data_IF_364788056368
#
_entry.id   IF_364788056368
#
_cell.length_a   1.000
_cell.length_b   1.000
_cell.length_c   1.000
_cell.angle_alpha   90.00
_cell.angle_beta   90.00
_cell.angle_gamma   90.00
#
_symmetry.space_group_name_H-M   'P 1'
#
loop_
_entity.id
_entity.type
_entity.pdbx_description
1 polymer ?
#
# COMPACT_ATOMS: atom_id res chain seq x y z
N UNK A 1 79.69 -15.48 16.68
CA UNK A 1 78.44 -14.95 16.24
C UNK A 1 77.95 -15.52 14.76
N UNK A 2 77.72 -16.59 14.93
CA UNK A 2 76.33 -17.27 14.95
C UNK A 2 75.22 -17.30 13.64
N UNK A 3 74.87 -18.21 13.19
CA UNK A 3 74.39 -18.72 12.36
C UNK A 3 73.08 -17.75 11.43
N UNK A 4 72.69 -17.72 10.25
CA UNK A 4 71.34 -18.93 9.96
C UNK A 4 70.69 -17.82 8.28
N UNK A 5 70.68 -18.74 7.73
CA UNK A 5 69.95 -18.37 6.39
C UNK A 5 68.18 -17.97 6.63
N UNK A 6 67.70 -16.61 6.22
CA UNK A 6 66.61 -16.65 6.50
C UNK A 6 65.59 -17.13 5.28
N UNK A 7 65.47 -18.69 5.54
CA UNK A 7 64.56 -19.35 4.60
C UNK A 7 62.86 -18.29 4.34
N UNK A 8 62.78 -17.84 3.30
CA UNK A 8 61.60 -16.77 2.94
C UNK A 8 60.44 -17.83 2.30
N UNK A 9 59.77 -18.36 3.27
CA UNK A 9 58.77 -19.46 3.80
C UNK A 9 57.50 -18.76 4.29
N UNK A 10 56.58 -18.16 3.71
CA UNK A 10 55.66 -17.16 4.59
C UNK A 10 54.72 -16.47 3.68
N UNK A 11 54.94 -16.38 2.18
CA UNK A 11 53.47 -15.59 1.33
C UNK A 11 52.67 -16.30 0.95
N UNK A 12 53.13 -17.45 0.64
CA UNK A 12 51.95 -18.59 -0.24
C UNK A 12 50.57 -18.68 0.79
N UNK A 13 51.11 -19.02 2.47
CA UNK A 13 50.05 -20.17 3.66
C UNK A 13 49.66 -18.89 3.68
N UNK A 14 49.75 -17.38 3.90
CA UNK A 14 48.69 -16.80 4.17
C UNK A 14 47.69 -16.19 3.52
N UNK A 15 47.93 -16.20 1.93
CA UNK A 15 47.00 -15.92 1.15
C UNK A 15 45.95 -16.86 0.77
N UNK A 16 46.09 -18.23 1.55
CA UNK A 16 45.21 -19.33 0.79
C UNK A 16 44.23 -19.20 2.28
N UNK A 17 44.81 -19.06 3.73
CA UNK A 17 43.79 -19.02 4.75
C UNK A 17 42.98 -17.57 4.50
N UNK A 18 43.23 -16.34 3.97
CA UNK A 18 42.36 -15.45 3.50
C UNK A 18 41.35 -15.32 2.50
N UNK A 19 41.71 -16.35 1.23
CA UNK A 19 40.68 -16.60 0.33
C UNK A 19 39.65 -18.01 0.95
N UNK A 20 40.20 -19.09 1.36
CA UNK A 20 39.11 -19.85 2.25
C UNK A 20 37.92 -19.32 3.42
N UNK A 21 38.45 -18.00 4.09
CA UNK A 21 37.36 -17.44 5.25
C UNK A 21 36.45 -16.25 4.34
N UNK A 22 36.52 -16.03 3.61
CA UNK A 22 35.77 -14.99 2.80
C UNK A 22 34.34 -16.12 1.96
N UNK A 23 34.63 -17.10 1.72
CA UNK A 23 33.45 -17.77 0.80
C UNK A 23 32.40 -18.22 2.12
N UNK A 24 32.93 -18.44 3.32
CA UNK A 24 32.11 -19.30 4.28
C UNK A 24 31.24 -18.92 5.00
N UNK A 25 30.81 -17.38 5.03
CA UNK A 25 29.83 -16.27 5.59
C UNK A 25 28.48 -16.05 4.65
N UNK A 26 28.38 -16.29 3.76
CA UNK A 26 27.15 -16.28 2.48
C UNK A 26 26.89 -17.71 2.19
N UNK A 27 26.16 -18.10 2.60
CA UNK A 27 24.94 -18.94 2.41
C UNK A 27 24.86 -20.02 3.75
N UNK A 28 23.99 -20.27 4.73
CA UNK A 28 22.64 -20.35 3.93
C UNK A 28 21.35 -20.12 5.42
N UNK A 29 20.91 -19.00 4.92
CA UNK A 29 19.37 -19.17 6.08
C UNK A 29 18.51 -19.83 5.53
N UNK A 30 19.07 -21.00 6.79
CA UNK A 30 17.44 -21.90 6.86
C UNK A 30 16.22 -21.57 6.64
N UNK A 31 15.38 -21.55 5.57
CA UNK A 31 13.95 -22.04 5.70
C UNK A 31 13.68 -23.40 5.39
N UNK A 32 13.66 -23.98 7.27
CA UNK A 32 13.21 -25.14 7.30
C UNK A 32 12.08 -25.39 7.12
N UNK A 33 11.46 -26.16 6.31
CA UNK A 33 10.59 -26.34 4.76
C UNK A 33 10.44 -27.86 5.37
N UNK A 34 9.57 -28.36 6.60
CA UNK A 34 9.60 -30.00 6.70
C UNK A 34 8.50 -30.45 5.56
N UNK A 35 9.49 -31.18 4.52
CA UNK A 35 8.47 -31.69 3.37
C UNK A 35 7.90 -32.65 3.77
N UNK A 36 6.93 -32.98 3.96
CA UNK A 36 5.82 -34.37 4.63
C UNK A 36 5.23 -34.44 2.60
N UNK A 37 5.62 -35.67 2.57
CA UNK A 37 5.50 -35.97 0.93
C UNK A 37 4.48 -37.27 1.24
N UNK A 38 3.55 -36.78 1.88
CA UNK A 38 2.04 -37.66 1.90
C UNK A 38 0.73 -36.83 1.90
N UNK A 39 0.64 -35.76 2.13
CA UNK A 39 -0.63 -34.93 1.85
C UNK A 39 -0.29 -33.75 1.13
N UNK A 40 -1.16 -34.08 -0.81
CA UNK A 40 -0.65 -33.22 -2.04
C UNK A 40 -0.89 -31.78 -1.21
N UNK A 41 0.23 -30.85 -1.48
CA UNK A 41 -0.11 -29.30 -1.22
C UNK A 41 -1.30 -28.41 -2.20
N UNK A 42 -2.42 -28.49 -0.99
CA UNK A 42 -2.91 -27.02 -1.83
C UNK A 42 -2.45 -25.96 -1.84
N UNK A 43 -1.76 -25.83 -3.32
CA UNK A 43 -1.07 -24.45 -3.83
C UNK A 43 -2.18 -23.68 -4.09
N UNK A 44 -2.84 -23.18 -2.63
CA UNK A 44 -3.73 -22.17 -2.73
C UNK A 44 -2.54 -20.57 -2.42
N UNK A 45 -2.97 -19.90 -3.44
CA UNK A 45 -1.63 -18.85 -3.27
C UNK A 45 -2.15 -17.56 -1.67
N UNK A 46 -0.98 -17.51 -1.00
CA UNK A 46 -1.47 -16.63 0.59
C UNK A 46 -2.83 -15.94 -0.04
N UNK A 47 -3.79 -15.51 1.23
CA UNK A 47 -4.69 -14.27 0.89
C UNK A 47 -4.06 -12.97 0.90
N UNK A 48 -4.15 -11.98 0.06
CA UNK A 48 -3.59 -10.83 -0.12
C UNK A 48 -4.99 -9.80 -0.31
N UNK A 49 -4.31 -8.61 -0.20
CA UNK A 49 -5.91 -7.44 -0.83
C UNK A 49 -5.31 -7.29 -1.65
N UNK A 50 -6.00 -7.88 -2.94
CA UNK A 50 -6.05 -7.70 -4.47
C UNK A 50 -5.73 -5.82 -4.85
N UNK A 51 -6.42 -5.00 -4.08
CA UNK A 51 -6.92 -3.74 -4.39
C UNK A 51 -5.29 -2.70 -3.92
N UNK A 52 -4.68 -3.88 -2.82
CA UNK A 52 -3.71 -2.80 -2.36
C UNK A 52 -2.60 -3.14 -3.34
N UNK A 53 -2.21 -1.95 -4.04
CA UNK A 53 -1.29 -1.90 -5.10
C UNK A 53 -1.58 -1.74 -6.62
N UNK A 54 -2.90 -2.01 -6.55
CA UNK A 54 -3.29 -1.64 -7.84
C UNK A 54 -3.48 -0.33 -7.76
N UNK A 55 -3.93 -0.05 -9.76
CA UNK A 55 -4.33 1.35 -10.01
C UNK A 55 -5.64 1.64 -9.84
N UNK A 56 -6.35 2.97 -8.94
CA UNK A 56 -7.72 3.22 -8.96
C UNK A 56 -7.68 4.69 -9.52
N UNK A 57 -8.70 5.11 -9.87
CA UNK A 57 -9.36 6.51 -10.80
C UNK A 57 -10.76 6.33 -10.30
N UNK A 58 -10.81 8.08 -10.27
CA UNK A 58 -12.53 8.34 -9.97
C UNK A 58 -12.71 9.40 -10.83
N UNK A 59 -13.87 9.31 -10.75
CA UNK A 59 -14.44 11.09 -12.02
C UNK A 59 -14.23 11.94 -11.15
N UNK A 60 -15.25 11.58 -10.50
CA UNK A 60 -14.89 12.92 -9.92
C UNK A 60 -14.33 12.63 -7.96
N UNK A 61 -13.80 13.23 -7.30
CA UNK A 61 -13.10 13.58 -5.69
C UNK A 61 -13.29 14.83 -5.12
N UNK A 62 -14.09 14.62 -4.10
CA UNK A 62 -14.40 16.30 -2.87
C UNK A 62 -13.01 16.73 -3.54
N UNK A 63 -12.95 17.98 -3.13
CA UNK A 63 -11.79 19.26 -2.77
C UNK A 63 -10.57 19.54 -4.03
N UNK A 64 -11.32 19.43 -5.28
CA UNK A 64 -10.72 19.39 -6.74
C UNK A 64 -11.69 19.64 -7.38
N UNK A 65 -11.71 20.48 -8.68
CA UNK A 65 -12.87 20.28 -9.73
C UNK A 65 -12.19 19.61 -10.77
N UNK A 66 -12.77 19.83 -12.02
CA UNK A 66 -12.84 19.31 -13.24
C UNK A 66 -11.58 18.80 -14.04
N UNK A 67 -10.63 20.05 -13.38
CA UNK A 67 -9.17 20.36 -14.00
C UNK A 67 -8.45 20.05 -13.67
N UNK A 68 -8.69 19.15 -11.87
CA UNK A 68 -8.09 18.50 -10.63
C UNK A 68 -7.31 20.27 -9.67
N UNK A 69 -7.76 21.18 -10.57
CA UNK A 69 -7.51 22.38 -9.14
C UNK A 69 -7.97 22.35 -7.81
N UNK A 70 -7.25 23.22 -6.87
CA UNK A 70 -7.84 22.68 -5.61
C UNK A 70 -9.03 23.61 -5.20
N UNK A 71 -10.30 23.14 -4.84
CA UNK A 71 -11.45 23.66 -3.93
C UNK A 71 -11.62 23.22 -2.48
N UNK A 72 -12.26 24.29 -1.93
CA UNK A 72 -13.00 23.66 -0.85
C UNK A 72 -14.57 23.32 -1.00
N UNK A 73 -14.91 22.39 -0.24
CA UNK A 73 -16.58 21.28 -0.51
C UNK A 73 -17.04 21.27 0.92
N UNK A 74 -18.27 21.92 0.93
CA UNK A 74 -18.66 21.70 2.25
C UNK A 74 -19.47 20.56 2.39
N UNK A 75 -19.15 19.31 3.15
CA UNK A 75 -19.90 18.25 3.11
C UNK A 75 -20.68 17.84 4.46
N UNK A 76 -21.96 17.13 4.88
CA UNK A 76 -22.73 17.15 6.18
C UNK A 76 -23.37 15.36 6.13
N UNK A 77 -23.32 15.23 7.42
CA UNK A 77 -22.93 13.49 7.81
C UNK A 77 -24.53 13.47 8.05
N UNK A 78 -24.99 12.81 7.50
CA UNK A 78 -26.56 12.70 7.50
C UNK A 78 -27.20 11.85 8.83
N UNK A 79 -26.26 11.19 9.62
CA UNK A 79 -26.53 11.36 11.17
C UNK A 79 -25.74 12.41 11.78
N UNK A 80 -27.04 12.95 12.33
CA UNK A 80 -26.74 14.18 13.04
C UNK A 80 -25.58 14.28 14.01
N UNK A 81 -25.25 15.50 14.26
CA UNK A 81 -23.40 15.69 14.73
C UNK A 81 -24.07 15.61 16.38
N UNK A 82 -23.32 15.32 17.05
CA UNK A 82 -23.50 15.48 18.73
C UNK A 82 -23.66 17.11 19.03
N UNK A 83 -24.81 17.26 19.69
CA UNK A 83 -25.32 18.20 20.47
C UNK A 83 -24.40 19.44 21.23
N UNK A 84 -23.29 18.88 21.33
CA UNK A 84 -22.41 19.36 22.45
C UNK A 84 -20.90 19.55 21.61
N UNK A 85 -21.07 19.23 20.30
CA UNK A 85 -19.74 19.83 19.35
C UNK A 85 -19.55 21.03 19.18
N UNK A 86 -18.33 21.50 18.40
CA UNK A 86 -17.53 22.74 18.37
C UNK A 86 -18.82 23.29 16.98
N UNK A 87 -19.32 24.74 17.66
CA UNK A 87 -20.61 25.49 16.82
C UNK A 87 -20.27 25.53 15.22
N UNK A 88 -18.82 25.48 14.37
CA UNK A 88 -18.49 25.65 13.41
C UNK A 88 -18.60 24.57 12.38
N UNK A 89 -18.64 23.22 12.88
CA UNK A 89 -18.82 22.10 12.49
C UNK A 89 -20.11 21.59 12.55
N UNK A 90 -20.95 21.93 13.72
CA UNK A 90 -22.81 21.83 13.92
C UNK A 90 -23.15 22.51 12.82
N UNK A 91 -23.60 22.53 12.05
CA UNK A 91 -24.86 23.18 11.02
C UNK A 91 -26.08 22.80 10.97
N UNK A 92 -27.28 23.23 12.31
CA UNK A 92 -28.31 22.44 12.46
C UNK A 92 -28.71 21.39 12.58
N UNK A 93 -27.20 20.96 13.57
CA UNK A 93 -27.48 19.49 14.37
C UNK A 93 -26.98 18.74 13.37
N UNK A 94 -26.42 19.01 12.49
CA UNK A 94 -25.57 17.91 11.72
C UNK A 94 -23.98 18.06 11.99
N UNK A 95 -23.47 17.39 11.60
CA UNK A 95 -21.99 17.39 11.51
C UNK A 95 -21.35 17.40 10.35
N UNK A 96 -21.00 18.82 9.71
CA UNK A 96 -20.58 19.47 8.67
C UNK A 96 -19.03 19.63 8.48
N UNK A 97 -18.40 19.56 7.63
CA UNK A 97 -17.12 19.58 7.62
C UNK A 97 -16.51 20.36 5.82
N UNK A 98 -15.50 20.46 5.93
CA UNK A 98 -15.14 20.66 4.34
C UNK A 98 -13.88 19.71 3.86
N UNK A 99 -13.94 19.35 2.87
CA UNK A 99 -12.68 18.69 1.74
C UNK A 99 -11.84 19.74 0.92
N UNK A 100 -10.61 19.46 0.91
CA UNK A 100 -10.00 19.98 0.63
C UNK A 100 -8.83 19.33 -0.11
N UNK A 101 -8.42 19.69 -1.37
CA UNK A 101 -6.90 18.91 -1.69
C UNK A 101 -5.71 19.62 -1.66
N UNK A 102 -5.45 20.54 -0.78
CA UNK A 102 -4.39 21.23 -0.46
C UNK A 102 -3.50 20.80 0.84
N UNK A 103 -5.01 20.79 1.80
CA UNK A 103 -4.65 19.95 3.22
C UNK A 103 -4.87 18.60 3.50
N UNK A 104 -3.55 18.11 3.62
CA UNK A 104 -3.69 16.43 3.55
C UNK A 104 -4.52 16.04 5.02
N UNK A 105 -4.90 16.88 5.75
CA UNK A 105 -6.48 16.12 7.17
C UNK A 105 -7.37 16.58 6.80
N UNK A 106 -7.97 17.31 5.17
CA UNK A 106 -9.08 17.16 5.20
C UNK A 106 -8.89 17.29 3.39
N UNK A 107 -8.21 16.10 2.76
CA UNK A 107 -8.03 15.45 1.50
C UNK A 107 -8.32 14.44 1.40
N UNK A 108 -9.32 13.53 1.01
CA UNK A 108 -9.90 12.34 0.73
C UNK A 108 -10.02 11.67 -0.94
N UNK A 109 -8.28 11.74 -1.33
CA UNK A 109 -7.92 11.51 -2.32
C UNK A 109 -8.07 9.66 -3.10
N UNK A 110 -8.62 9.21 -3.97
CA UNK A 110 -9.01 7.67 -4.43
C UNK A 110 -8.15 7.19 -4.14
N UNK A 111 -6.89 7.61 -3.88
CA UNK A 111 -5.85 6.43 -3.38
C UNK A 111 -6.14 5.97 -1.64
N UNK A 112 -6.89 7.01 -1.04
CA UNK A 112 -6.90 6.36 0.39
C UNK A 112 -7.62 5.12 0.59
N UNK A 113 -8.52 4.90 -0.60
CA UNK A 113 -9.91 3.46 -0.85
C UNK A 113 -8.52 2.22 -0.62
N UNK A 114 -7.39 2.59 -0.88
CA UNK A 114 -6.51 1.50 -1.10
C UNK A 114 -5.11 1.15 -0.55
N UNK A 115 -5.22 2.43 0.02
CA UNK A 115 -3.79 2.80 0.72
C UNK A 115 -3.52 1.84 1.97
N UNK A 116 -4.09 0.77 2.44
CA UNK A 116 -3.83 0.17 3.62
C UNK A 116 -4.49 0.80 4.85
N UNK A 117 -5.12 1.98 4.63
CA UNK A 117 -5.43 2.90 6.33
C UNK A 117 -6.39 3.30 6.44
N UNK A 118 -6.95 3.74 7.95
CA UNK A 118 -8.50 4.13 7.74
C UNK A 118 -8.91 5.16 6.95
N UNK A 119 -8.21 5.90 6.39
CA UNK A 119 -8.55 7.12 5.84
C UNK A 119 -9.44 6.70 4.78
N UNK A 120 -10.51 7.55 4.45
CA UNK A 120 -11.28 7.16 2.75
C UNK A 120 -11.04 8.08 2.00
N UNK A 121 -11.97 7.94 0.42
CA UNK A 121 -11.94 8.92 -0.21
C UNK A 121 -13.14 9.12 -0.23
N UNK A 122 -13.56 10.44 -0.73
CA UNK A 122 -15.06 10.90 -0.76
C UNK A 122 -15.25 11.61 -2.23
N UNK A 123 -16.57 11.21 -2.59
CA UNK A 123 -16.82 11.97 -3.73
C UNK A 123 -17.50 13.58 -3.20
N UNK A 124 -17.77 14.21 -4.70
CA UNK A 124 -18.22 15.68 -4.29
C UNK A 124 -19.53 15.37 -3.73
N UNK A 125 -19.95 16.64 -3.06
CA UNK A 125 -20.98 16.68 -2.23
C UNK A 125 -22.14 17.11 -3.32
N UNK A 126 -23.82 16.64 -3.08
CA UNK A 126 -24.66 16.66 -4.36
C UNK A 126 -25.23 18.28 -4.22
N UNK A 127 -24.48 19.15 -2.89
CA UNK A 127 -24.87 20.72 -2.73
C UNK A 127 -23.93 20.81 -4.06
N UNK A 128 -22.67 20.29 -4.89
CA UNK A 128 -21.94 20.47 -6.05
C UNK A 128 -22.72 20.57 -7.14
N UNK A 129 -23.61 19.72 -7.86
CA UNK A 129 -24.69 19.70 -8.72
C UNK A 129 -24.84 17.97 -8.73
N UNK A 130 -26.35 18.06 -9.61
CA UNK A 130 -26.73 16.67 -9.81
C UNK A 130 -26.05 15.59 -10.08
N UNK A 131 -24.74 16.00 -11.22
CA UNK A 131 -24.55 15.73 -11.87
C UNK A 131 -23.75 14.10 -10.99
N UNK A 132 -23.10 15.27 -10.02
CA UNK A 132 -21.97 13.72 -8.59
C UNK A 132 -23.38 12.84 -7.91
N UNK A 133 -24.56 12.84 -8.48
CA UNK A 133 -25.35 11.29 -8.10
C UNK A 133 -24.70 10.17 -8.08
N UNK A 134 -23.66 9.93 -9.50
CA UNK A 134 -23.33 9.27 -9.95
C UNK A 134 -21.62 9.13 -10.28
N UNK A 135 -20.78 8.29 -9.63
CA UNK A 135 -19.65 8.68 -9.81
C UNK A 135 -18.64 7.41 -10.22
N UNK A 136 -18.01 7.18 -11.17
CA UNK A 136 -17.47 5.61 -11.58
C UNK A 136 -16.12 5.54 -10.50
N UNK A 137 -15.92 4.69 -9.98
CA UNK A 137 -14.55 4.13 -9.26
C UNK A 137 -13.60 3.38 -10.41
N UNK A 138 -12.80 3.01 -10.81
CA UNK A 138 -12.33 2.18 -11.69
C UNK A 138 -10.74 1.81 -10.93
N UNK A 139 -10.99 0.39 -10.60
CA UNK A 139 -9.84 -0.27 -10.22
C UNK A 139 -9.48 -1.37 -10.92
N UNK A 140 -8.26 -1.20 -11.40
CA UNK A 140 -7.11 -2.08 -12.31
C UNK A 140 -6.25 -2.89 -11.78
N UNK A 141 -6.61 -4.10 -11.54
CA UNK A 141 -6.04 -5.30 -11.04
C UNK A 141 -5.14 -5.76 -11.44
N UNK A 142 -5.14 -5.50 -12.45
CA UNK A 142 -3.54 -5.72 -13.79
C UNK A 142 -3.81 -7.76 -13.90
N UNK A 143 -4.98 -8.02 -13.44
CA UNK A 143 -4.91 -9.69 -13.13
C UNK A 143 -5.94 -10.21 -14.58
N UNK A 144 -4.85 -10.98 -15.48
CA UNK A 144 -5.44 -11.81 -16.49
C UNK A 144 -5.54 -13.04 -16.39
N UNK A 145 -6.23 -13.95 -15.64
CA UNK A 145 -6.62 -14.97 -15.60
C UNK A 145 -8.14 -15.64 -15.92
N UNK A 146 -8.43 -14.99 -17.07
CA UNK A 146 -9.84 -15.87 -17.64
C UNK A 146 -9.59 -17.53 -17.76
N UNK A 147 -9.79 -18.15 -16.92
CA UNK A 147 -9.86 -19.18 -16.38
C UNK A 147 -11.45 -19.94 -16.97
N UNK A 148 -11.23 -20.05 -18.33
CA UNK A 148 -12.80 -20.93 -19.29
C UNK A 148 -13.43 -22.08 -18.14
N UNK A 149 -13.98 -21.44 -16.86
CA UNK A 149 -14.76 -22.68 -15.87
C UNK A 149 -16.08 -23.29 -16.83
N UNK A 150 -15.56 -24.25 -17.69
CA UNK A 150 -16.20 -24.79 -18.09
C UNK A 150 -17.12 -25.71 -16.98
N UNK A 151 -18.59 -25.51 -16.63
CA UNK A 151 -19.16 -26.43 -15.61
C UNK A 151 -19.32 -27.49 -16.16
N UNK A 152 -19.37 -28.42 -15.85
CA UNK A 152 -20.12 -30.24 -15.72
C UNK A 152 -21.36 -29.98 -14.85
#
# INVERSE_FOLDING_TARGET
>A
MDNTPRRRIGAHLLTVLLLTFGTTLLRDAGGQETFNDLTGFTLNPPYFNLAEGSGISATATCGQDEAGASRTDLYCKLVGGPTLGLPTQNIQGQYCDYCNSLDPNKAHPVTNAIDGTERWWQSPPLSRGIVYNEVNVTLDLGQCELHHLSKQ
#
